data_IF_541681684096
#
_entry.id   IF_541681684096
#
_cell.length_a   1.000
_cell.length_b   1.000
_cell.length_c   1.000
_cell.angle_alpha   90.00
_cell.angle_beta   90.00
_cell.angle_gamma   90.00
#
_symmetry.space_group_name_H-M   'P 1'
#
loop_
_entity.id
_entity.type
_entity.pdbx_description
1 polymer ?
#
# COMPACT_ATOMS: atom_id res chain seq x y z
N UNK A 1 45.40 -18.04 0.85
CA UNK A 1 44.00 -18.45 0.39
C UNK A 1 42.99 -17.19 0.67
N UNK A 2 42.52 -16.48 -0.07
CA UNK A 2 41.89 -14.93 0.22
C UNK A 2 40.16 -15.34 -0.19
N UNK A 3 39.54 -15.58 0.90
CA UNK A 3 38.25 -15.93 0.24
C UNK A 3 37.00 -14.45 -0.26
N UNK A 4 36.94 -14.08 -1.73
CA UNK A 4 35.80 -13.65 -1.96
C UNK A 4 35.12 -14.25 -1.95
N UNK A 5 33.90 -13.71 -0.59
CA UNK A 5 32.77 -13.74 -0.54
C UNK A 5 31.80 -12.53 -1.22
N UNK A 6 31.08 -12.60 -2.69
CA UNK A 6 31.08 -12.30 -3.33
C UNK A 6 29.53 -12.19 -3.11
N UNK A 7 28.85 -11.63 -1.89
CA UNK A 7 27.61 -11.22 -1.61
C UNK A 7 26.83 -10.62 -2.74
N UNK A 8 26.43 -11.15 -3.39
CA UNK A 8 25.26 -10.72 -4.91
C UNK A 8 24.44 -10.53 -4.13
N UNK A 9 24.39 -9.15 -3.83
CA UNK A 9 23.10 -8.10 -3.88
C UNK A 9 21.76 -8.25 -4.49
N UNK A 10 21.06 -9.63 -4.83
CA UNK A 10 19.92 -10.13 -5.24
C UNK A 10 18.72 -8.37 -4.51
N UNK A 11 18.79 -7.96 -5.53
CA UNK A 11 17.59 -6.79 -5.56
C UNK A 11 16.12 -6.90 -5.11
N UNK A 12 16.55 -7.47 -3.29
CA UNK A 12 15.56 -7.84 -2.47
C UNK A 12 14.93 -6.38 -2.21
N UNK A 13 14.15 -5.68 -3.02
CA UNK A 13 13.04 -4.79 -2.30
C UNK A 13 13.56 -4.79 -0.39
N UNK A 14 13.58 -4.00 0.24
CA UNK A 14 13.54 -4.21 1.21
C UNK A 14 11.39 -4.42 2.16
N UNK A 15 11.51 -5.89 2.62
CA UNK A 15 10.13 -6.47 2.62
C UNK A 15 9.26 -4.99 3.73
N UNK A 16 8.91 -4.28 2.88
CA UNK A 16 7.90 -2.87 3.17
C UNK A 16 6.66 -3.45 3.65
N UNK A 17 7.18 -3.75 5.05
CA UNK A 17 5.73 -4.35 6.02
C UNK A 17 4.84 -3.79 6.13
N UNK A 18 4.05 -3.33 5.22
CA UNK A 18 2.71 -2.79 5.51
C UNK A 18 1.53 -3.70 6.22
N UNK A 19 1.54 -2.83 7.74
CA UNK A 19 0.34 -3.52 8.33
C UNK A 19 -0.66 -3.13 8.04
N UNK A 20 -1.60 -4.30 7.88
CA UNK A 20 -3.00 -4.51 7.14
C UNK A 20 -4.03 -3.35 7.74
N UNK A 21 -4.36 -2.52 7.00
CA UNK A 21 -5.30 -1.04 6.99
C UNK A 21 -6.38 -1.23 7.84
N UNK A 22 -7.14 -0.70 8.53
CA UNK A 22 -8.21 -0.44 9.09
C UNK A 22 -9.04 0.85 8.45
N UNK A 23 -10.35 0.38 8.17
CA UNK A 23 -11.05 1.86 8.46
C UNK A 23 -11.06 2.87 9.68
N UNK A 24 -11.28 3.85 9.73
CA UNK A 24 -11.37 4.85 10.90
C UNK A 24 -12.53 4.46 11.26
N UNK A 25 -13.51 4.44 10.83
CA UNK A 25 -15.24 4.48 11.35
C UNK A 25 -15.96 2.45 11.24
N UNK A 26 -15.28 2.17 10.81
CA UNK A 26 -16.13 0.82 11.73
C UNK A 26 -14.70 0.03 12.02
N UNK A 27 -13.80 0.16 11.47
CA UNK A 27 -12.52 -0.31 12.39
C UNK A 27 -12.21 -1.61 11.69
N UNK A 28 -13.10 -2.14 10.59
CA UNK A 28 -13.27 -3.69 9.68
C UNK A 28 -11.43 -3.26 9.13
N UNK A 29 -11.05 -4.21 8.47
CA UNK A 29 -9.77 -4.01 7.69
C UNK A 29 -10.07 -3.92 6.30
N UNK A 30 -9.14 -3.16 5.72
CA UNK A 30 -9.80 -2.65 4.32
C UNK A 30 -8.36 -2.72 3.88
N UNK A 31 -8.68 -3.11 2.31
CA UNK A 31 -7.17 -3.46 1.11
C UNK A 31 -6.28 -1.78 1.45
N UNK A 32 -5.00 -2.74 1.46
CA UNK A 32 -4.15 -1.66 1.42
C UNK A 32 -3.91 -1.65 -0.30
N UNK A 33 -4.04 -0.24 -1.21
CA UNK A 33 -4.00 0.26 -1.76
C UNK A 33 -2.49 0.67 -2.06
N UNK A 34 -1.74 0.46 -3.16
CA UNK A 34 -0.33 0.89 -3.56
C UNK A 34 -0.35 1.64 -4.95
N UNK A 35 -0.21 3.03 -4.50
CA UNK A 35 -0.33 4.18 -5.87
C UNK A 35 1.56 4.41 -5.82
N UNK A 36 1.99 4.73 -6.97
CA UNK A 36 3.08 5.28 -7.49
C UNK A 36 3.30 6.69 -7.89
N UNK A 37 3.78 7.40 -7.23
CA UNK A 37 4.36 8.62 -7.30
C UNK A 37 5.42 9.23 -7.96
N UNK A 38 5.62 9.60 -8.57
CA UNK A 38 6.59 10.31 -9.62
C UNK A 38 6.86 11.09 -8.38
N UNK A 39 8.43 11.47 -8.46
CA UNK A 39 9.29 12.55 -7.53
C UNK A 39 10.82 12.92 -8.07
N UNK A 40 11.00 13.64 -8.71
CA UNK A 40 12.62 13.96 -9.34
C UNK A 40 13.18 12.53 -9.87
N UNK A 41 11.76 12.51 -10.60
CA UNK A 41 12.60 11.02 -11.82
C UNK A 41 12.48 9.71 -11.26
N UNK A 42 12.25 9.80 -10.03
CA UNK A 42 12.38 8.59 -8.85
C UNK A 42 10.55 7.69 -9.30
N UNK A 43 10.48 7.07 -8.63
CA UNK A 43 9.13 6.29 -8.41
C UNK A 43 8.45 5.80 -7.16
N UNK A 44 8.33 7.01 -6.22
CA UNK A 44 8.08 6.44 -4.96
C UNK A 44 6.60 5.29 -4.86
N UNK A 45 6.58 4.04 -4.09
CA UNK A 45 5.54 3.42 -3.68
C UNK A 45 5.16 4.05 -2.66
N UNK A 46 3.69 4.78 -2.51
CA UNK A 46 2.52 5.33 -1.49
C UNK A 46 1.71 4.31 -1.04
N UNK A 47 1.87 3.41 -0.09
CA UNK A 47 0.30 2.91 0.74
C UNK A 47 -0.49 3.71 1.31
N UNK A 48 -1.58 3.28 0.68
CA UNK A 48 -2.67 4.10 1.51
C UNK A 48 -3.91 3.03 1.93
N UNK A 49 -4.94 3.54 2.74
CA UNK A 49 -6.04 2.57 3.02
C UNK A 49 -6.65 2.83 2.10
N UNK A 50 -6.99 1.33 1.60
CA UNK A 50 -8.14 1.43 0.31
C UNK A 50 -9.99 1.77 0.71
N UNK A 51 -10.78 1.68 -0.22
CA UNK A 51 -12.14 2.07 -0.02
C UNK A 51 -12.94 0.99 1.17
N UNK A 52 -13.54 1.69 1.93
CA UNK A 52 -14.17 0.83 2.75
C UNK A 52 -15.63 -0.31 1.68
N UNK A 53 -15.34 -1.38 2.27
CA UNK A 53 -16.16 -2.36 1.12
C UNK A 53 -17.18 -2.52 2.28
N UNK A 54 -17.52 -1.90 3.56
CA UNK A 54 -18.59 -2.30 3.97
C UNK A 54 -19.93 -1.94 3.89
N UNK A 55 -21.13 -2.10 3.91
CA UNK A 55 -22.34 -1.54 3.08
C UNK A 55 -22.86 -0.72 4.42
N UNK A 56 -22.73 -1.00 5.54
CA UNK A 56 -23.24 -0.73 6.92
C UNK A 56 -22.50 0.64 7.21
N UNK A 57 -21.11 0.95 6.41
CA UNK A 57 -20.15 2.03 7.25
C UNK A 57 -20.51 3.05 6.37
N UNK A 58 -20.43 4.75 7.27
CA UNK A 58 -20.48 5.92 6.75
C UNK A 58 -19.12 6.26 5.43
N UNK A 59 -18.64 5.27 5.66
CA UNK A 59 -17.41 5.61 4.42
C UNK A 59 -17.24 4.48 3.48
N UNK A 60 -18.28 4.18 3.12
CA UNK A 60 -18.64 2.84 2.27
C UNK A 60 -18.46 3.69 0.51
N UNK A 61 -17.43 3.49 0.02
CA UNK A 61 -17.53 4.27 -0.95
C UNK A 61 -18.32 3.88 -2.31
N UNK A 62 -19.26 3.02 -1.69
CA UNK A 62 -20.21 2.75 -2.95
C UNK A 62 -21.19 3.31 -2.80
N UNK A 63 -20.92 4.27 -2.33
CA UNK A 63 -21.84 5.60 -2.08
C UNK A 63 -21.83 6.71 -2.98
N UNK A 64 -20.28 6.82 -3.54
CA UNK A 64 -19.65 8.17 -4.28
C UNK A 64 -19.01 7.91 -5.41
N UNK A 65 -20.04 6.99 -6.38
CA UNK A 65 -19.70 7.13 -8.20
C UNK A 65 -20.66 7.40 -8.66
N UNK A 66 -21.93 8.55 -8.36
CA UNK A 66 -22.45 9.13 -9.61
C UNK A 66 -22.26 10.57 -8.93
N UNK A 67 -21.18 11.47 -9.89
CA UNK A 67 -20.60 12.68 -10.28
C UNK A 67 -19.72 12.98 -11.11
N UNK A 68 -19.73 13.19 -12.68
CA UNK A 68 -19.45 13.39 -13.72
C UNK A 68 -19.11 12.66 -14.91
#
# INVERSE_FOLDING_TARGET
MAGEQQHEHERVAPQAGHEQQTCLACGLRVDTVVRRRKSLGVFIPVWSRGPCRNPDCTQYAGAEHEER
#
